data_IF_806637925597
#
_entry.id   IF_806637925597
#
_cell.length_a   1.000
_cell.length_b   1.000
_cell.length_c   1.000
_cell.angle_alpha   90.00
_cell.angle_beta   90.00
_cell.angle_gamma   90.00
#
_symmetry.space_group_name_H-M   'P 1'
#
loop_
_entity.id
_entity.type
_entity.pdbx_description
1 polymer ?
#
# COMPACT_ATOMS: atom_id res chain seq x y z
N UNK A 1 20.50 -6.33 -22.08
CA UNK A 1 20.21 -6.87 -21.04
C UNK A 1 19.59 -5.59 -19.85
N UNK A 2 18.33 -6.14 -20.24
CA UNK A 2 16.85 -5.27 -20.20
C UNK A 2 17.15 -4.34 -18.24
N UNK A 3 16.87 -2.95 -18.71
CA UNK A 3 16.54 -2.41 -17.05
C UNK A 3 15.58 -2.62 -16.19
N UNK A 4 15.62 -2.71 -15.28
CA UNK A 4 14.29 -3.02 -14.21
C UNK A 4 13.85 -1.45 -14.14
N UNK A 5 12.60 -1.71 -13.66
CA UNK A 5 11.80 -0.40 -13.14
C UNK A 5 12.39 -0.16 -11.60
N UNK A 6 12.36 0.99 -10.69
CA UNK A 6 12.87 1.35 -9.47
C UNK A 6 11.74 0.49 -8.19
N UNK A 7 10.46 0.60 -8.48
CA UNK A 7 9.53 0.33 -7.30
C UNK A 7 9.03 -1.18 -7.63
N UNK A 8 9.03 -2.11 -8.85
CA UNK A 8 8.18 -2.87 -8.54
C UNK A 8 9.01 -3.70 -9.84
N UNK A 9 10.68 -3.42 -9.90
CA UNK A 9 11.08 -4.75 -10.50
C UNK A 9 10.46 -5.17 -11.65
N UNK A 10 9.94 -3.58 -12.61
CA UNK A 10 9.14 -4.62 -13.94
C UNK A 10 10.54 -4.30 -14.78
N UNK A 11 10.18 -5.63 -15.65
CA UNK A 11 11.59 -5.08 -16.84
C UNK A 11 11.13 -4.16 -18.06
N UNK A 12 12.28 -3.48 -18.16
CA UNK A 12 12.18 -2.51 -18.74
C UNK A 12 13.19 -2.84 -20.42
N UNK A 13 12.35 -2.12 -21.48
CA UNK A 13 13.65 -2.65 -22.43
C UNK A 13 14.16 -1.33 -22.87
N UNK A 14 15.30 -1.58 -23.11
CA UNK A 14 16.21 -0.81 -23.42
C UNK A 14 15.96 0.37 -24.75
N UNK A 15 15.65 1.60 -25.08
CA UNK A 15 15.68 2.18 -26.27
C UNK A 15 15.62 1.10 -27.76
N UNK A 16 17.04 0.45 -28.07
CA UNK A 16 17.46 0.10 -29.04
C UNK A 16 17.36 -1.49 -29.07
N UNK A 17 16.37 -2.22 -28.27
CA UNK A 17 16.00 -3.49 -27.90
C UNK A 17 14.57 -3.62 -28.62
N UNK A 18 14.41 -5.02 -29.07
CA UNK A 18 13.16 -5.57 -29.14
C UNK A 18 12.21 -6.43 -28.09
N UNK A 19 11.07 -5.79 -27.79
CA UNK A 19 10.54 -6.45 -26.13
C UNK A 19 10.19 -7.87 -26.85
N UNK A 20 10.05 -8.41 -25.60
CA UNK A 20 9.75 -9.82 -25.25
C UNK A 20 8.13 -9.98 -25.17
N UNK A 21 7.53 -10.84 -25.49
CA UNK A 21 6.10 -10.99 -25.18
C UNK A 21 5.78 -11.68 -23.18
N UNK A 22 7.05 -12.07 -23.48
CA UNK A 22 7.21 -13.33 -22.05
C UNK A 22 7.41 -12.38 -20.95
N UNK A 23 8.24 -11.18 -21.22
CA UNK A 23 8.63 -9.99 -20.43
C UNK A 23 7.35 -9.02 -20.42
N UNK A 24 6.85 -8.33 -21.12
CA UNK A 24 5.35 -8.04 -20.87
C UNK A 24 3.85 -8.79 -20.04
N UNK A 25 3.90 -10.42 -20.49
CA UNK A 25 3.15 -10.76 -19.83
C UNK A 25 3.34 -11.04 -17.70
N UNK A 26 4.96 -11.08 -18.07
CA UNK A 26 5.06 -11.35 -16.53
C UNK A 26 5.17 -9.44 -15.58
N UNK A 27 5.18 -8.55 -16.53
CA UNK A 27 5.07 -7.40 -15.90
C UNK A 27 3.33 -6.94 -15.82
N UNK A 28 2.59 -7.43 -16.90
CA UNK A 28 1.31 -7.52 -16.43
C UNK A 28 0.78 -8.42 -15.52
N UNK A 29 1.27 -9.64 -14.92
CA UNK A 29 0.66 -10.31 -13.52
C UNK A 29 1.28 -9.08 -12.47
N UNK A 30 2.04 -8.89 -12.67
CA UNK A 30 2.51 -7.68 -11.15
C UNK A 30 2.36 -7.04 -11.12
N UNK A 31 1.82 -5.89 -12.49
CA UNK A 31 1.11 -4.60 -12.30
C UNK A 31 -0.45 -5.17 -11.67
N UNK A 32 -1.08 -6.08 -12.03
CA UNK A 32 -2.39 -6.52 -11.48
C UNK A 32 -2.33 -6.79 -10.39
N UNK A 33 -1.43 -8.00 -9.82
CA UNK A 33 -1.26 -8.19 -7.93
C UNK A 33 -1.21 -6.77 -7.48
N UNK A 34 -0.18 -6.14 -7.78
CA UNK A 34 0.03 -4.51 -7.03
C UNK A 34 -0.93 -3.56 -7.18
N UNK A 35 -1.98 -3.90 -8.29
CA UNK A 35 -3.11 -3.15 -7.98
C UNK A 35 -4.09 -3.67 -7.03
N UNK A 36 -4.42 -4.62 -6.86
CA UNK A 36 -4.93 -5.48 -6.28
C UNK A 36 -4.89 -5.17 -4.78
N UNK A 37 -3.52 -5.10 -4.34
CA UNK A 37 -3.05 -5.37 -3.41
C UNK A 37 -3.18 -4.25 -2.71
N UNK A 38 -2.93 -2.65 -3.26
CA UNK A 38 -3.13 -2.11 -3.33
C UNK A 38 -4.72 -1.10 -2.83
N UNK A 39 -6.08 -1.89 -3.70
CA UNK A 39 -7.22 -1.74 -3.67
C UNK A 39 -7.39 -2.05 -2.45
N UNK A 40 -7.39 -3.72 -1.75
CA UNK A 40 -7.57 -4.22 -0.85
C UNK A 40 -7.08 -3.73 0.13
N UNK A 41 -5.56 -2.69 0.35
CA UNK A 41 -4.83 -1.71 1.39
C UNK A 41 -5.96 -0.69 1.64
N UNK A 42 -6.29 -0.04 1.01
CA UNK A 42 -7.70 0.85 0.63
C UNK A 42 -8.59 0.43 1.20
N UNK A 43 -9.11 -0.64 1.16
CA UNK A 43 -10.39 -1.11 1.34
C UNK A 43 -10.40 -1.61 2.77
N UNK A 44 -9.28 -1.83 3.66
CA UNK A 44 -9.26 -2.09 4.99
C UNK A 44 -8.86 -0.71 5.62
N UNK A 45 -7.99 0.02 5.11
CA UNK A 45 -7.94 0.83 6.04
C UNK A 45 -9.16 2.26 6.14
N UNK A 46 -10.08 2.09 5.06
CA UNK A 46 -11.00 2.73 5.52
C UNK A 46 -12.37 1.88 5.68
N UNK A 47 -12.03 0.45 6.13
CA UNK A 47 -13.08 -0.37 7.31
C UNK A 47 -12.58 -0.45 8.50
N UNK A 48 -11.51 0.09 8.99
CA UNK A 48 -11.07 0.15 10.38
C UNK A 48 -11.00 1.25 10.92
N UNK A 49 -11.68 1.34 12.36
CA UNK A 49 -11.82 2.99 12.72
C UNK A 49 -10.60 3.53 13.15
N UNK A 50 -9.65 2.67 13.82
CA UNK A 50 -8.56 2.98 14.18
C UNK A 50 -6.91 2.53 13.25
N UNK A 51 -6.88 2.87 11.91
CA UNK A 51 -6.16 2.21 11.10
C UNK A 51 -4.66 3.18 10.72
N UNK A 52 -4.49 3.87 11.78
CA UNK A 52 -3.53 4.63 11.96
C UNK A 52 -2.76 4.37 13.31
N UNK A 53 -1.08 4.53 13.56
CA UNK A 53 -0.67 4.24 14.28
C UNK A 53 0.48 5.14 15.03
N UNK A 54 0.93 5.49 15.97
CA UNK A 54 1.93 6.12 16.49
C UNK A 54 2.28 5.90 17.89
N UNK A 55 4.10 6.12 18.10
CA UNK A 55 4.46 5.66 18.96
C UNK A 55 4.62 7.00 20.16
N UNK A 56 4.80 6.72 21.59
CA UNK A 56 5.17 7.59 22.65
C UNK A 56 5.88 6.75 23.45
N UNK A 57 6.95 7.05 23.75
CA UNK A 57 8.12 5.96 24.70
C UNK A 57 8.32 4.79 24.34
N UNK A 58 8.06 4.12 25.37
CA UNK A 58 8.36 2.51 24.88
C UNK A 58 6.20 1.90 23.89
N UNK A 59 5.53 3.11 23.85
CA UNK A 59 3.73 2.17 23.56
C UNK A 59 3.56 2.25 22.36
N UNK A 60 2.95 1.76 21.85
CA UNK A 60 2.41 1.81 20.57
C UNK A 60 0.95 1.91 20.81
N UNK A 61 0.45 3.22 19.57
CA UNK A 61 -1.21 3.23 19.83
C UNK A 61 -1.59 3.19 18.55
N UNK A 62 -2.96 2.36 17.94
CA UNK A 62 -3.59 2.82 17.32
C UNK A 62 -4.94 3.71 17.70
N UNK A 63 -4.73 4.02 16.11
CA UNK A 63 -5.77 5.54 16.93
C UNK A 63 -6.51 6.16 15.31
N UNK A 64 -7.48 6.59 15.44
CA UNK A 64 -8.28 7.32 14.46
C UNK A 64 -9.46 8.40 14.87
N UNK A 65 -10.28 8.19 13.96
CA UNK A 65 -11.40 9.70 14.40
C UNK A 65 -12.77 9.02 14.30
N UNK A 66 -13.46 9.71 15.35
CA UNK A 66 -14.89 9.09 15.75
C UNK A 66 -15.56 10.38 15.89
N UNK A 67 -16.95 10.38 16.11
CA UNK A 67 -18.18 11.49 16.42
C UNK A 67 -18.83 10.92 17.97
N UNK A 68 -18.60 11.40 18.57
CA UNK A 68 -19.00 11.61 20.23
C UNK A 68 -19.82 12.22 20.55
N UNK A 69 -20.97 12.31 20.81
CA UNK A 69 -22.12 13.27 21.26
C UNK A 69 -21.93 14.82 20.20
N UNK A 70 -21.69 14.33 18.79
CA UNK A 70 -21.66 15.15 17.75
C UNK A 70 -20.37 15.84 17.52
N UNK A 71 -19.44 15.42 18.42
CA UNK A 71 -17.90 16.30 18.13
C UNK A 71 -17.27 15.56 17.63
N UNK A 72 -16.06 15.74 16.32
CA UNK A 72 -15.17 15.21 16.40
C UNK A 72 -14.01 15.05 17.55
N UNK A 73 -13.87 13.34 17.73
CA UNK A 73 -13.17 13.10 18.89
C UNK A 73 -11.82 12.53 18.17
N UNK A 74 -10.35 12.44 18.56
CA UNK A 74 -9.70 11.73 18.29
C UNK A 74 -9.28 10.56 19.09
N UNK A 75 -9.87 9.43 18.85
CA UNK A 75 -9.95 8.54 19.56
C UNK A 75 -8.05 6.69 19.26
N UNK A 76 -7.91 6.21 20.52
CA UNK A 76 -6.65 6.04 20.41
C UNK A 76 -6.91 4.53 21.53
N UNK A 77 -6.25 3.54 21.02
CA UNK A 77 -5.80 2.16 22.26
C UNK A 77 -4.43 1.82 22.25
N UNK A 78 -4.48 1.60 22.97
CA UNK A 78 -2.68 0.72 23.40
C UNK A 78 -2.53 -1.05 22.19
N UNK A 79 -1.65 -0.57 21.43
CA UNK A 79 -1.50 -1.90 20.91
C UNK A 79 -0.77 -2.74 21.88
N UNK A 80 -1.28 -3.94 22.13
CA UNK A 80 -0.86 -5.23 23.14
C UNK A 80 -0.27 -6.06 22.62
#
# INVERSE_FOLDING_TARGET
MPEYTTNYNLIKPLDNETADIADINQNMDIIDGQMLQNANAVAAHLAETMPHQFTDGATTYRWGLAVIDGVVNFVYEEVV
#
